data_IF_110393115106
#
_entry.id   IF_110393115106
#
_cell.length_a   1.000
_cell.length_b   1.000
_cell.length_c   1.000
_cell.angle_alpha   90.00
_cell.angle_beta   90.00
_cell.angle_gamma   90.00
#
_symmetry.space_group_name_H-M   'P 1'
#
loop_
_entity.id
_entity.type
_entity.pdbx_description
1 polymer ?
#
# COMPACT_ATOMS: atom_id res chain seq x y z
N UNK A 1 -9.62 -22.04 13.35
CA UNK A 1 -8.36 -22.31 13.23
C UNK A 1 -7.70 -22.10 11.76
N UNK A 2 -7.74 -21.95 10.99
CA UNK A 2 -6.91 -20.98 9.44
C UNK A 2 -6.12 -19.76 10.04
N UNK A 3 -7.23 -18.91 11.37
CA UNK A 3 -6.92 -17.58 11.51
C UNK A 3 -5.97 -17.86 12.49
N UNK A 4 -5.72 -18.98 13.31
CA UNK A 4 -4.86 -18.56 14.01
C UNK A 4 -3.44 -19.01 13.43
N UNK A 5 -3.25 -20.18 12.61
CA UNK A 5 -1.92 -20.24 11.92
C UNK A 5 -1.49 -18.95 11.14
N UNK A 6 -2.67 -18.20 10.90
CA UNK A 6 -2.34 -17.00 10.05
C UNK A 6 -1.64 -15.58 10.67
N UNK A 7 -1.73 -16.24 12.24
CA UNK A 7 -0.85 -15.38 12.59
C UNK A 7 0.44 -15.18 12.91
N UNK A 8 0.86 -16.33 12.33
CA UNK A 8 2.73 -16.19 12.29
C UNK A 8 3.23 -15.52 11.45
N UNK A 9 3.64 -14.49 11.28
CA UNK A 9 4.17 -13.32 10.15
C UNK A 9 4.99 -14.64 9.07
N UNK A 10 5.91 -15.48 9.16
CA UNK A 10 6.12 -16.23 8.16
C UNK A 10 5.37 -17.49 7.66
N UNK A 11 4.62 -17.64 8.14
CA UNK A 11 3.14 -18.40 7.89
C UNK A 11 2.06 -17.69 6.62
N UNK A 12 2.35 -16.56 6.69
CA UNK A 12 1.08 -15.36 6.43
C UNK A 12 2.38 -14.92 5.10
N UNK A 13 3.30 -15.03 5.28
CA UNK A 13 4.49 -14.49 4.35
C UNK A 13 4.40 -16.03 3.05
N UNK A 14 4.08 -16.87 3.43
CA UNK A 14 4.38 -18.14 2.82
C UNK A 14 2.73 -17.99 2.49
N UNK A 15 1.51 -18.40 2.39
CA UNK A 15 0.51 -17.81 2.20
C UNK A 15 0.11 -17.03 1.03
N UNK A 16 0.68 -15.65 1.22
CA UNK A 16 0.81 -14.65 0.27
C UNK A 16 1.38 -15.02 -1.30
N UNK A 17 2.59 -15.42 -1.04
CA UNK A 17 2.99 -16.11 -1.93
C UNK A 17 3.03 -17.01 -2.71
N UNK A 18 1.75 -17.70 -2.12
CA UNK A 18 1.16 -19.31 -2.85
C UNK A 18 0.24 -19.06 -3.74
N UNK A 19 -0.69 -17.87 -3.03
CA UNK A 19 -1.74 -16.88 -4.03
C UNK A 19 -1.43 -16.04 -5.30
N UNK A 20 -0.23 -15.76 -5.33
CA UNK A 20 -0.11 -14.62 -5.99
C UNK A 20 0.21 -15.14 -7.31
N UNK A 21 0.40 -14.66 -8.63
CA UNK A 21 0.87 -15.07 -9.84
C UNK A 21 2.33 -14.83 -10.07
N UNK A 22 3.00 -15.47 -10.95
CA UNK A 22 4.07 -15.51 -11.56
C UNK A 22 4.21 -13.86 -11.29
N UNK A 23 3.64 -12.89 -12.41
CA UNK A 23 3.87 -11.20 -11.92
C UNK A 23 2.96 -11.03 -11.02
N UNK A 24 3.38 -10.24 -9.70
CA UNK A 24 2.42 -9.82 -9.10
C UNK A 24 2.25 -8.16 -9.03
N UNK A 25 1.64 -7.81 -7.78
CA UNK A 25 1.84 -6.41 -7.76
C UNK A 25 2.85 -5.90 -7.22
N UNK A 26 3.68 -6.44 -6.07
CA UNK A 26 5.03 -6.12 -6.04
C UNK A 26 6.17 -6.45 -7.75
N UNK A 27 5.91 -6.55 -8.38
CA UNK A 27 6.74 -6.85 -9.66
C UNK A 27 6.18 -5.61 -10.27
N UNK A 28 4.81 -5.41 -10.13
CA UNK A 28 4.42 -3.81 -11.22
C UNK A 28 4.97 -2.99 -10.33
N UNK A 29 5.19 -2.82 -8.74
CA UNK A 29 5.50 -1.78 -7.85
C UNK A 29 7.10 -1.30 -8.78
N UNK A 30 7.77 -2.48 -8.63
CA UNK A 30 9.40 -2.80 -9.45
C UNK A 30 9.24 -1.72 -10.68
N UNK A 31 8.24 -1.91 -11.45
CA UNK A 31 8.18 -1.38 -12.89
C UNK A 31 7.62 0.07 -12.60
N UNK A 32 6.77 0.27 -12.05
CA UNK A 32 6.85 1.50 -12.00
C UNK A 32 7.74 2.23 -11.42
N UNK A 33 8.67 2.33 -10.12
CA UNK A 33 9.88 2.87 -9.68
C UNK A 33 11.12 2.52 -10.87
N UNK A 34 11.43 1.29 -11.55
CA UNK A 34 12.07 1.37 -12.78
C UNK A 34 12.31 2.36 -13.81
N UNK A 35 11.45 2.78 -14.28
CA UNK A 35 10.89 3.42 -15.35
C UNK A 35 11.58 4.69 -15.41
N UNK A 36 11.82 5.11 -14.09
CA UNK A 36 12.04 6.66 -13.74
C UNK A 36 10.89 7.64 -14.33
N UNK A 37 9.85 7.14 -14.08
CA UNK A 37 8.65 7.98 -14.20
C UNK A 37 8.66 9.10 -13.03
N UNK A 38 9.36 8.99 -12.06
CA UNK A 38 9.43 9.39 -10.55
C UNK A 38 11.63 9.94 -10.59
N UNK A 39 11.36 11.52 -10.44
CA UNK A 39 12.81 11.42 -9.58
C UNK A 39 13.19 11.93 -8.42
N UNK A 40 14.56 11.25 -7.58
CA UNK A 40 14.54 11.64 -6.34
C UNK A 40 13.51 11.50 -5.53
N UNK A 41 13.25 10.42 -5.51
CA UNK A 41 11.83 9.69 -4.65
C UNK A 41 12.23 9.64 -3.18
N UNK A 42 11.46 10.34 -2.56
CA UNK A 42 11.44 10.73 -0.70
C UNK A 42 9.87 10.02 -0.50
N UNK A 43 9.98 8.70 -0.24
CA UNK A 43 8.80 8.07 0.17
C UNK A 43 8.54 8.04 1.17
N UNK A 44 7.32 8.71 1.61
CA UNK A 44 6.59 8.09 2.81
C UNK A 44 5.58 7.35 2.78
N UNK A 45 5.89 6.48 3.63
CA UNK A 45 5.48 4.60 3.26
C UNK A 45 4.06 4.67 4.75
N UNK A 46 2.95 4.82 4.63
CA UNK A 46 2.37 5.16 5.65
C UNK A 46 1.45 3.57 6.31
N UNK A 47 1.53 3.26 7.69
CA UNK A 47 1.52 1.72 7.96
C UNK A 47 1.97 0.92 7.14
N UNK A 48 3.21 1.00 7.33
CA UNK A 48 4.34 0.31 6.30
C UNK A 48 4.48 -0.71 6.56
N UNK A 49 4.23 -1.42 7.87
CA UNK A 49 4.00 -2.75 8.74
C UNK A 49 5.94 -2.97 8.45
N UNK A 50 5.55 -4.44 8.24
CA UNK A 50 7.35 -5.11 7.73
C UNK A 50 8.08 -4.60 6.73
N UNK A 51 7.56 -2.96 6.15
CA UNK A 51 8.04 -2.94 4.91
C UNK A 51 8.64 -3.56 3.62
N UNK A 52 7.71 -4.91 3.75
CA UNK A 52 8.19 -5.84 2.42
C UNK A 52 7.99 -5.26 0.92
N UNK A 53 7.62 -4.42 0.86
CA UNK A 53 7.57 -3.34 -0.45
C UNK A 53 9.00 -3.19 -0.73
N UNK A 54 10.13 -2.98 0.13
CA UNK A 54 11.35 -2.54 0.21
C UNK A 54 12.56 -3.66 -0.37
N UNK A 55 11.98 -4.97 -0.36
CA UNK A 55 12.57 -6.04 -0.84
C UNK A 55 12.78 -6.00 -2.72
N UNK A 56 11.67 -5.17 -2.97
CA UNK A 56 11.36 -4.69 -4.26
C UNK A 56 11.67 -3.70 -5.35
N UNK A 57 12.18 -2.27 -4.48
CA UNK A 57 12.11 -1.01 -5.02
C UNK A 57 12.73 -0.50 -4.30
N UNK A 58 13.35 -0.56 -3.27
CA UNK A 58 14.82 -0.08 -1.95
C UNK A 58 16.04 0.43 -2.99
N UNK A 59 16.28 0.11 -4.41
CA UNK A 59 17.30 0.34 -5.55
C UNK A 59 16.82 1.57 -5.80
N UNK A 60 15.59 1.63 -5.64
CA UNK A 60 14.76 2.68 -6.78
C UNK A 60 14.64 3.95 -6.18
N UNK A 61 14.37 4.13 -4.95
CA UNK A 61 14.21 5.20 -4.34
C UNK A 61 15.34 5.36 -3.27
N UNK A 62 15.50 6.99 -2.93
CA UNK A 62 16.13 7.94 -2.68
C UNK A 62 16.29 7.63 -1.23
N UNK A 63 15.10 8.11 -0.90
CA UNK A 63 15.07 8.23 0.57
C UNK A 63 13.58 7.43 1.22
N UNK A 64 13.22 6.90 2.45
CA UNK A 64 11.99 6.05 2.95
C UNK A 64 12.18 6.70 4.60
N UNK A 65 10.65 7.19 4.72
CA UNK A 65 10.08 7.21 5.90
C UNK A 65 9.25 6.18 6.24
N UNK A 66 9.25 5.12 7.12
CA UNK A 66 7.86 3.92 7.35
C UNK A 66 7.60 4.57 8.39
N UNK A 67 5.95 4.38 8.57
CA UNK A 67 5.48 4.89 9.58
C UNK A 67 4.36 3.69 10.32
N UNK A 68 4.51 2.74 10.88
CA UNK A 68 3.60 2.01 11.59
C UNK A 68 3.46 2.50 13.72
N UNK A 69 2.46 1.66 13.46
CA UNK A 69 1.93 2.28 15.10
C UNK A 69 2.38 0.14 15.92
N UNK A 70 2.82 -0.27 14.73
CA UNK A 70 3.49 -2.03 15.63
C UNK A 70 5.14 -1.43 15.69
N UNK A 71 5.45 -1.40 17.20
CA UNK A 71 6.94 -1.43 17.19
C UNK A 71 7.73 -2.43 17.02
N UNK A 72 7.20 -3.85 17.11
CA UNK A 72 8.01 -5.10 17.05
C UNK A 72 8.25 -4.91 15.19
N UNK A 73 7.30 -4.50 14.56
CA UNK A 73 7.50 -4.27 12.97
C UNK A 73 8.81 -3.27 12.69
N UNK A 74 8.91 -2.20 13.13
CA UNK A 74 9.52 -1.11 13.06
C UNK A 74 11.34 -1.71 13.50
N UNK A 75 11.43 -2.54 14.81
CA UNK A 75 12.46 -2.72 15.09
C UNK A 75 13.18 -3.86 13.85
N UNK A 76 12.78 -4.82 13.50
CA UNK A 76 12.67 -5.51 12.10
C UNK A 76 13.31 -4.85 10.89
N UNK A 77 12.20 -3.62 10.90
CA UNK A 77 12.58 -2.92 9.34
C UNK A 77 14.14 -2.39 9.94
N UNK A 78 14.79 -1.36 10.76
CA UNK A 78 15.59 -0.66 11.33
C UNK A 78 16.66 -1.87 11.17
N UNK A 79 16.43 -2.89 11.54
CA UNK A 79 17.65 -3.80 11.28
C UNK A 79 17.76 -4.47 9.96
N UNK A 80 16.89 -4.67 9.16
CA UNK A 80 17.08 -4.50 7.85
C UNK A 80 17.35 -3.71 7.29
N UNK A 81 16.56 -2.51 7.22
CA UNK A 81 16.71 -1.32 5.57
C UNK A 81 17.59 0.04 6.59
N UNK A 82 19.01 -0.55 7.09
CA UNK A 82 19.33 0.40 7.86
C UNK A 82 19.66 1.79 7.69
N UNK A 83 19.57 1.96 5.94
CA UNK A 83 19.87 2.95 5.38
C UNK A 83 18.55 4.27 5.42
N UNK A 84 17.14 3.80 5.86
CA UNK A 84 15.95 4.54 5.64
C UNK A 84 15.80 4.64 7.21
N UNK A 85 14.47 5.69 7.62
CA UNK A 85 13.61 6.04 8.89
C UNK A 85 12.47 5.12 8.90
N UNK A 86 12.62 4.20 10.12
CA UNK A 86 11.10 4.18 10.67
C UNK A 86 10.71 4.76 11.90
N UNK A 87 9.48 4.71 12.16
CA UNK A 87 9.26 5.51 12.98
C UNK A 87 7.72 4.88 13.68
N UNK A 88 7.77 5.04 14.94
CA UNK A 88 6.07 4.63 15.54
C UNK A 88 5.46 6.07 16.08
N UNK A 89 5.03 6.74 14.79
CA UNK A 89 3.92 7.73 15.07
C UNK A 89 2.41 7.07 14.92
N UNK A 90 1.79 7.70 15.63
CA UNK A 90 -0.01 8.18 15.56
C UNK A 90 0.02 9.10 14.68
N UNK A 91 -0.93 8.54 13.53
CA UNK A 91 -0.82 9.95 12.51
C UNK A 91 -1.96 10.68 12.54
N UNK A 92 -2.72 10.90 13.42
CA UNK A 92 -3.74 11.51 14.62
C UNK A 92 -3.10 12.64 15.20
N UNK A 93 -1.97 12.11 15.85
CA UNK A 93 -1.35 13.45 16.77
C UNK A 93 -0.65 14.58 15.48
N UNK A 94 -1.13 15.87 16.14
CA UNK A 94 -0.44 17.37 15.20
C UNK A 94 0.85 17.01 16.00
N UNK A 95 1.45 16.65 16.98
CA UNK A 95 2.82 17.12 16.86
C UNK A 95 3.68 16.14 15.56
N UNK A 96 3.29 15.08 15.21
CA UNK A 96 3.89 14.65 14.12
C UNK A 96 3.72 14.81 12.98
N UNK A 97 2.76 16.07 12.36
CA UNK A 97 2.63 16.64 11.19
C UNK A 97 4.04 17.13 10.74
N UNK A 98 4.97 17.42 11.94
CA UNK A 98 6.09 18.52 11.52
C UNK A 98 7.10 17.63 11.19
N UNK A 99 7.24 16.85 11.23
CA UNK A 99 8.32 15.81 11.47
C UNK A 99 8.35 15.48 9.87
N UNK A 100 6.62 14.74 9.00
CA UNK A 100 6.29 14.71 7.83
C UNK A 100 6.76 15.88 7.32
N UNK A 101 6.48 17.37 7.71
CA UNK A 101 7.19 18.50 6.52
C UNK A 101 8.51 18.61 6.43
N UNK A 102 9.31 18.09 7.59
CA UNK A 102 10.42 18.24 7.42
C UNK A 102 11.36 17.54 6.87
N UNK A 103 10.64 16.26 6.25
CA UNK A 103 10.70 15.16 5.61
C UNK A 103 11.07 15.22 4.07
N UNK A 104 9.49 16.29 3.81
CA UNK A 104 9.07 16.90 2.70
C UNK A 104 9.10 15.41 1.62
N UNK A 105 8.09 14.17 1.72
CA UNK A 105 8.48 13.48 0.82
C UNK A 105 7.34 14.13 -0.32
N UNK A 106 7.86 13.42 -1.67
CA UNK A 106 7.34 13.69 -3.01
C UNK A 106 6.45 12.12 -3.65
N UNK A 107 6.51 11.14 -2.86
CA UNK A 107 5.82 10.23 -2.78
C UNK A 107 4.97 9.90 -1.60
N UNK A 108 4.14 9.74 -1.51
CA UNK A 108 3.11 8.94 -0.23
C UNK A 108 2.60 7.45 -0.87
N UNK A 109 2.92 6.10 0.12
CA UNK A 109 2.76 5.27 -0.26
C UNK A 109 1.81 4.43 1.05
N UNK A 110 0.71 3.60 0.74
CA UNK A 110 -0.45 2.84 1.45
C UNK A 110 -0.43 1.52 0.39
N UNK A 111 0.17 0.43 1.45
CA UNK A 111 0.03 -0.79 0.87
C UNK A 111 -0.94 -1.68 1.60
N UNK A 112 -1.93 -2.19 1.46
CA UNK A 112 -2.64 -3.18 2.51
C UNK A 112 -3.48 -2.30 3.39
N UNK A 113 -3.62 -1.11 3.63
CA UNK A 113 -3.44 -0.52 5.19
C UNK A 113 -5.06 -0.35 5.28
N UNK A 114 -5.51 0.64 4.71
CA UNK A 114 -6.97 0.87 4.48
C UNK A 114 -8.07 -0.07 5.03
N UNK A 115 -7.76 -1.26 4.47
CA UNK A 115 -8.95 -2.14 5.17
C UNK A 115 -9.28 -2.60 6.75
N UNK A 116 -8.19 -1.96 7.31
CA UNK A 116 -7.79 -2.26 8.41
C UNK A 116 -8.32 -1.35 9.35
N UNK A 117 -8.36 -0.10 8.99
CA UNK A 117 -8.77 1.69 9.65
C UNK A 117 -10.45 1.83 9.28
N UNK A 118 -10.83 2.30 10.35
CA UNK A 118 -12.20 2.83 10.16
C UNK A 118 -12.19 3.80 8.80
N UNK A 119 -13.51 4.76 8.78
CA UNK A 119 -13.86 5.50 7.86
C UNK A 119 -13.19 6.91 8.52
N UNK A 120 -13.13 7.04 9.89
CA UNK A 120 -13.03 8.68 10.26
C UNK A 120 -11.06 8.33 10.22
N UNK A 121 -10.74 7.20 10.71
CA UNK A 121 -8.99 7.29 9.95
C UNK A 121 -8.25 7.68 8.80
N UNK A 122 -9.46 6.75 8.00
CA UNK A 122 -9.00 6.63 6.45
C UNK A 122 -9.44 8.54 6.07
N UNK A 123 -10.52 9.05 6.76
CA UNK A 123 -10.71 10.14 6.03
C UNK A 123 -9.65 11.07 6.45
N UNK A 124 -9.11 11.07 8.18
CA UNK A 124 -7.71 11.83 8.67
C UNK A 124 -6.67 12.19 7.69
N UNK A 125 -6.27 10.68 7.21
CA UNK A 125 -5.24 10.20 6.56
C UNK A 125 -5.58 10.85 5.27
N UNK A 126 -6.41 10.77 4.48
CA UNK A 126 -6.38 11.54 3.13
C UNK A 126 -6.59 12.92 3.84
N UNK A 127 -7.27 13.97 4.42
CA UNK A 127 -7.02 15.15 4.60
C UNK A 127 -5.50 15.54 5.02
N UNK A 128 -4.99 14.74 5.90
CA UNK A 128 -3.62 14.96 6.00
C UNK A 128 -2.68 15.01 4.89
N UNK A 129 -3.32 13.97 3.64
CA UNK A 129 -2.21 14.04 2.18
C UNK A 129 -2.33 15.35 1.69
N UNK A 130 -4.08 15.41 1.76
CA UNK A 130 -4.41 16.21 0.53
C UNK A 130 -4.17 17.89 0.94
N UNK A 131 -3.91 17.95 2.41
CA UNK A 131 -3.80 19.76 3.05
C UNK A 131 -2.01 19.85 3.07
N UNK A 132 -1.02 18.98 3.49
CA UNK A 132 0.16 18.98 3.64
C UNK A 132 1.36 18.62 2.37
N UNK A 133 0.64 17.62 1.35
CA UNK A 133 1.22 17.27 0.53
C UNK A 133 0.37 17.25 -0.66
N UNK A 134 -0.36 18.09 -1.24
CA UNK A 134 -1.10 18.91 -2.56
C UNK A 134 -0.18 18.17 -4.15
N UNK A 135 1.24 18.70 -3.61
CA UNK A 135 1.61 17.97 -5.30
C UNK A 135 2.31 16.87 -5.25
N UNK A 136 2.49 15.86 -4.11
CA UNK A 136 3.60 14.82 -4.01
C UNK A 136 2.70 13.37 -4.78
N UNK A 137 2.92 12.54 -5.76
CA UNK A 137 2.44 11.08 -6.08
C UNK A 137 1.75 10.93 -5.14
N UNK A 138 0.81 10.18 -5.37
CA UNK A 138 0.21 9.40 -4.11
C UNK A 138 -0.07 7.63 -5.05
N UNK A 139 0.20 7.04 -3.77
CA UNK A 139 -0.58 5.46 -4.67
C UNK A 139 -0.76 4.80 -3.43
N UNK A 140 -1.88 4.10 -3.14
CA UNK A 140 -2.37 3.05 -2.28
C UNK A 140 -3.10 2.33 -3.07
N UNK A 141 -2.85 0.90 -2.25
CA UNK A 141 -3.31 -0.04 -2.88
C UNK A 141 -3.88 -1.18 -2.10
N UNK A 142 -5.39 -1.68 -1.94
CA UNK A 142 -6.17 -1.86 -1.10
C UNK A 142 -7.16 -3.62 -1.28
N UNK A 143 -7.76 -4.67 -1.07
CA UNK A 143 -8.72 -5.49 -1.40
C UNK A 143 -9.85 -4.88 -1.13
N UNK A 144 -10.63 -5.03 -2.55
CA UNK A 144 -12.24 -4.73 -2.20
C UNK A 144 -13.00 -5.89 -2.33
N UNK A 145 -14.30 -5.26 -1.49
CA UNK A 145 -15.19 -6.63 -1.93
C UNK A 145 -16.00 -6.28 -2.92
N UNK A 146 -16.28 -7.94 -4.09
CA UNK A 146 -17.00 -8.39 -4.91
C UNK A 146 -18.00 -8.93 -4.49
N UNK A 147 -19.21 -8.78 -4.26
CA UNK A 147 -20.19 -9.68 -4.06
C UNK A 147 -20.50 -10.91 -5.39
N UNK A 148 -20.28 -10.45 -6.18
CA UNK A 148 -20.18 -11.72 -7.91
C UNK A 148 -18.70 -12.23 -7.39
N UNK A 149 -18.65 -12.59 -6.91
CA UNK A 149 -17.05 -13.24 -7.08
C UNK A 149 -16.70 -14.00 -5.99
N UNK A 150 -17.21 -15.50 -5.61
CA UNK A 150 -16.70 -16.28 -4.35
C UNK A 150 -15.80 -16.62 -4.32
N UNK A 151 -14.67 -16.71 -4.84
CA UNK A 151 -13.63 -16.79 -4.46
C UNK A 151 -12.91 -15.78 -3.58
N UNK A 152 -13.41 -14.65 -4.46
CA UNK A 152 -12.78 -12.97 -3.65
C UNK A 152 -13.64 -13.08 -2.32
N UNK A 153 -14.60 -13.30 -2.24
CA UNK A 153 -15.48 -13.44 -0.76
C UNK A 153 -14.66 -14.47 0.21
N UNK A 154 -14.16 -15.75 -0.72
CA UNK A 154 -13.54 -16.65 0.82
C UNK A 154 -11.96 -16.27 1.39
N UNK A 155 -11.27 -15.39 0.07
CA UNK A 155 -9.74 -14.94 0.07
C UNK A 155 -10.51 -13.50 0.91
N UNK A 156 -10.69 -12.74 1.08
CA UNK A 156 -11.47 -11.64 2.30
C UNK A 156 -11.67 -12.11 3.71
N UNK A 157 -12.77 -13.10 3.59
CA UNK A 157 -12.95 -13.78 4.85
C UNK A 157 -11.56 -14.39 5.18
N UNK A 158 -10.28 -14.98 4.64
CA UNK A 158 -8.93 -15.43 5.40
C UNK A 158 -8.59 -13.91 5.56
N UNK A 159 -8.26 -12.92 4.98
CA UNK A 159 -7.91 -11.30 5.73
C UNK A 159 -8.30 -11.10 6.91
N UNK A 160 -7.31 -10.72 7.42
CA UNK A 160 -7.47 -9.80 8.86
C UNK A 160 -7.92 -8.50 9.20
N UNK A 161 -8.53 -7.80 7.72
CA UNK A 161 -8.89 -6.53 7.53
C UNK A 161 -10.59 -6.61 7.98
N UNK A 162 -10.85 -5.65 9.05
CA UNK A 162 -12.05 -5.52 9.65
C UNK A 162 -13.18 -4.81 8.95
N UNK A 163 -12.51 -3.68 7.74
CA UNK A 163 -13.07 -2.89 7.34
C UNK A 163 -13.28 -3.06 5.71
N UNK A 164 -12.78 -3.94 5.39
CA UNK A 164 -12.95 -4.41 3.34
C UNK A 164 -14.45 -3.49 3.15
N UNK A 165 -14.20 -2.73 2.17
CA UNK A 165 -15.15 -1.84 1.19
C UNK A 165 -15.57 -2.52 -0.06
N UNK A 166 -16.71 -2.39 -0.56
CA UNK A 166 -16.62 -2.39 -1.75
C UNK A 166 -16.14 -1.08 -2.67
N UNK A 167 -16.24 -0.78 -4.08
CA UNK A 167 -15.59 -0.22 -5.12
C UNK A 167 -16.17 1.85 -4.81
N UNK A 168 -17.52 1.39 -4.28
CA UNK A 168 -17.94 2.75 -4.44
C UNK A 168 -17.96 3.20 -2.67
N UNK A 169 -18.19 2.50 -1.67
CA UNK A 169 -17.67 2.99 -0.52
C UNK A 169 -16.21 3.58 -0.53
N UNK A 170 -15.15 2.98 -1.07
CA UNK A 170 -13.75 3.48 -0.81
C UNK A 170 -13.70 4.60 -2.16
N UNK A 171 -14.38 4.76 -3.18
CA UNK A 171 -14.51 5.88 -3.52
C UNK A 171 -15.00 7.28 -3.23
N UNK A 172 -15.72 7.17 -2.40
CA UNK A 172 -16.31 8.00 -1.68
C UNK A 172 -15.50 8.53 -0.45
N UNK A 173 -14.65 7.74 0.39
CA UNK A 173 -13.69 8.06 0.87
C UNK A 173 -12.46 8.37 0.22
N UNK A 174 -11.93 8.29 -0.41
CA UNK A 174 -10.63 8.73 -1.57
C UNK A 174 -10.75 9.72 -2.10
N UNK A 175 -11.97 10.46 -2.34
CA UNK A 175 -12.61 11.33 -3.42
C UNK A 175 -11.20 12.89 -2.52
N UNK A 176 -10.40 13.27 -2.76
CA UNK A 176 -10.77 13.05 -4.99
C UNK A 176 -9.53 12.29 -5.71
N UNK A 177 -8.59 11.32 -5.01
CA UNK A 177 -8.40 10.29 -5.50
C UNK A 177 -8.58 9.93 -6.63
N UNK A 178 -7.85 9.37 -7.60
CA UNK A 178 -8.34 8.36 -8.95
C UNK A 178 -8.34 6.87 -8.45
N UNK A 179 -9.21 6.49 -8.82
CA UNK A 179 -8.84 4.75 -8.69
C UNK A 179 -9.23 4.25 -9.91
N UNK A 180 -8.38 2.76 -9.33
CA UNK A 180 -8.46 1.51 -11.07
C UNK A 180 -8.58 0.01 -9.97
N UNK A 181 -8.91 -0.87 -10.78
CA UNK A 181 -8.95 -2.03 -9.81
C UNK A 181 -8.35 -3.08 -11.13
N UNK A 182 -7.53 -3.82 -10.36
CA UNK A 182 -6.55 -5.34 -11.12
C UNK A 182 -7.25 -6.29 -10.44
N UNK A 183 -7.48 -7.30 -11.50
CA UNK A 183 -8.15 -8.44 -10.77
C UNK A 183 -6.84 -9.69 -11.08
N UNK A 184 -5.89 -9.25 -11.89
CA UNK A 184 -5.07 -10.45 -12.55
C UNK A 184 -3.22 -10.47 -11.70
N UNK A 185 -3.46 -10.37 -10.78
CA UNK A 185 -1.94 -9.88 -9.30
C UNK A 185 -2.30 -11.19 -8.61
N UNK A 186 -3.12 -12.34 -8.27
CA UNK A 186 -3.44 -12.97 -7.35
C UNK A 186 -4.09 -14.24 -8.89
N UNK A 187 -3.75 -15.53 -8.37
CA UNK A 187 -4.65 -16.89 -9.32
C UNK A 187 -5.86 -16.86 -8.94
N UNK A 188 -6.78 -16.55 -8.39
CA UNK A 188 -8.17 -16.88 -7.65
C UNK A 188 -9.06 -15.36 -7.89
N UNK A 189 -8.23 -14.38 -9.12
CA UNK A 189 -8.86 -13.04 -9.48
C UNK A 189 -9.37 -12.48 -8.76
N UNK A 190 -8.32 -12.56 -7.17
CA UNK A 190 -8.75 -11.32 -6.31
C UNK A 190 -8.88 -10.27 -6.45
N UNK A 191 -9.15 -9.13 -6.50
CA UNK A 191 -9.77 -7.93 -6.48
C UNK A 191 -8.99 -6.51 -5.61
N UNK A 192 -8.29 -5.92 -6.35
CA UNK A 192 -7.89 -4.49 -5.76
C UNK A 192 -7.99 -3.64 -6.50
N UNK A 193 -8.15 -2.93 -5.52
CA UNK A 193 -8.37 -1.01 -5.78
C UNK A 193 -7.10 -0.30 -5.60
N UNK A 194 -7.01 0.56 -6.78
CA UNK A 194 -5.64 1.28 -6.31
C UNK A 194 -6.10 3.00 -6.69
N UNK A 195 -5.36 3.65 -5.75
CA UNK A 195 -6.31 4.76 -5.97
C UNK A 195 -4.63 6.05 -5.84
N UNK A 196 -4.56 6.77 -7.00
CA UNK A 196 -3.42 7.70 -7.15
C UNK A 196 -3.80 8.69 -7.88
N UNK A 197 -2.05 9.89 -7.40
CA UNK A 197 -2.58 10.77 -7.61
C UNK A 197 -1.33 12.07 -8.46
N UNK A 198 -1.41 12.33 -9.32
CA UNK A 198 -0.68 13.08 -9.97
C UNK A 198 0.14 12.53 -11.26
N UNK A 199 0.06 11.41 -11.21
CA UNK A 199 0.32 10.27 -12.77
C UNK A 199 -0.52 9.28 -13.21
N UNK A 200 -0.61 8.71 -13.92
CA UNK A 200 -1.48 8.16 -14.76
C UNK A 200 -0.98 6.60 -14.61
N UNK A 201 -1.73 5.68 -13.16
CA UNK A 201 -1.69 4.55 -13.10
C UNK A 201 -1.92 3.49 -14.15
N UNK A 202 -3.46 3.75 -14.76
CA UNK A 202 -3.78 3.25 -15.89
C UNK A 202 -2.78 2.82 -17.25
N UNK A 203 -2.21 3.78 -17.79
CA UNK A 203 -1.51 4.01 -18.77
C UNK A 203 -0.12 3.06 -18.31
N UNK A 204 0.73 3.34 -17.16
CA UNK A 204 1.81 2.34 -16.44
C UNK A 204 1.24 1.09 -16.37
N UNK A 205 0.04 0.56 -16.26
CA UNK A 205 -0.33 -0.59 -15.81
C UNK A 205 -0.58 -1.30 -17.46
N UNK A 206 -1.19 -0.87 -18.54
CA UNK A 206 -0.95 -1.07 -19.85
C UNK A 206 0.20 -1.57 -20.38
N UNK A 207 1.17 -0.62 -20.30
CA UNK A 207 2.72 -0.42 -20.63
C UNK A 207 3.39 -1.81 -19.90
N UNK A 208 3.40 -1.95 -18.48
CA UNK A 208 3.02 -3.10 -18.06
C UNK A 208 2.74 -4.60 -18.71
N UNK A 209 1.91 -4.47 -18.58
CA UNK A 209 1.20 -5.60 -19.33
C UNK A 209 1.81 -5.88 -20.68
N UNK A 210 1.90 -5.12 -21.72
CA UNK A 210 2.60 -5.20 -23.03
C UNK A 210 3.88 -6.05 -22.41
N UNK A 211 4.93 -5.46 -21.40
CA UNK A 211 6.35 -5.95 -20.84
C UNK A 211 6.46 -7.34 -20.85
N UNK A 212 5.38 -8.03 -20.45
CA UNK A 212 5.02 -9.22 -19.63
C UNK A 212 4.50 -10.26 -20.38
N UNK A 213 3.74 -10.27 -21.07
CA UNK A 213 2.95 -10.37 -22.50
C UNK A 213 3.84 -11.15 -23.54
#
# INVERSE_FOLDING_TARGET
>A
MINFLLKNPNLYRFYQKSVRRKYDEYDFFKFIFKKKIFSNIRMLDICCGDSFVLDYINEYIDDYLGVDSNEEYLIKCRQQWRKFNFINLDLNEEKNIEYFIKFKPNFIFINGALHHLDDKTVKSIKSFITNNFPNSYFLSVDPIKNNNNLLNTIMLKLDRGKFIRDKSQYDELMKPFISFVINDFYKMNFENIFYYKNFNLEEIYQNWKREIS
#
